data_IF_067583882477
#
_entry.id   IF_067583882477
#
_cell.length_a   1.000
_cell.length_b   1.000
_cell.length_c   1.000
_cell.angle_alpha   90.00
_cell.angle_beta   90.00
_cell.angle_gamma   90.00
#
_symmetry.space_group_name_H-M   'P 1'
#
loop_
_entity.id
_entity.type
_entity.pdbx_description
1 polymer ?
#
# COMPACT_ATOMS: atom_id res chain seq x y z
N UNK A 1 -7.08 -61.06 -10.70
CA UNK A 1 -5.68 -60.18 -10.78
C UNK A 1 -6.43 -59.11 -10.39
N UNK A 2 -5.47 -58.33 -9.50
CA UNK A 2 -5.69 -56.73 -8.97
C UNK A 2 -4.76 -55.84 -10.38
N UNK A 3 -5.55 -55.67 -11.32
CA UNK A 3 -4.45 -54.58 -12.16
C UNK A 3 -3.61 -53.43 -11.31
N UNK A 4 -2.76 -53.40 -11.45
CA UNK A 4 -1.79 -52.56 -10.80
C UNK A 4 -2.13 -50.65 -11.20
N UNK A 5 -3.10 -50.29 -11.27
CA UNK A 5 -3.06 -49.11 -11.97
C UNK A 5 -2.15 -47.78 -11.97
N UNK A 6 -1.86 -47.40 -12.51
CA UNK A 6 -1.05 -46.34 -12.51
C UNK A 6 -1.06 -45.15 -11.64
N UNK A 7 -0.13 -44.58 -11.30
CA UNK A 7 -0.11 -43.18 -10.93
C UNK A 7 -1.46 -42.11 -11.75
N UNK A 8 -1.14 -41.86 -12.96
CA UNK A 8 -1.93 -40.92 -13.61
C UNK A 8 -2.91 -41.74 -14.38
N UNK A 9 -3.35 -43.05 -14.19
CA UNK A 9 -4.51 -43.93 -14.48
C UNK A 9 -5.79 -43.37 -12.98
N UNK A 10 -5.26 -43.55 -12.29
CA UNK A 10 -5.93 -43.37 -10.36
C UNK A 10 -6.36 -41.82 -10.73
N UNK A 11 -5.49 -40.87 -11.19
CA UNK A 11 -5.64 -39.25 -11.17
C UNK A 11 -6.78 -38.78 -12.27
N UNK A 12 -6.35 -40.02 -13.34
CA UNK A 12 -8.01 -39.34 -14.67
C UNK A 12 -8.99 -39.67 -14.44
N UNK A 13 -9.05 -41.12 -13.37
CA UNK A 13 -10.21 -41.41 -13.16
C UNK A 13 -11.39 -40.87 -11.86
N UNK A 14 -10.56 -39.80 -11.64
CA UNK A 14 -11.17 -38.86 -10.46
C UNK A 14 -11.44 -40.07 -9.51
N UNK A 15 -11.02 -41.17 -9.20
CA UNK A 15 -11.42 -42.36 -8.26
C UNK A 15 -11.93 -42.03 -6.55
N UNK A 16 -12.82 -41.82 -6.34
CA UNK A 16 -13.42 -40.81 -5.02
C UNK A 16 -12.41 -41.95 -3.69
N UNK A 17 -11.91 -43.10 -4.49
CA UNK A 17 -11.30 -43.46 -3.48
C UNK A 17 -10.29 -43.20 -2.47
N UNK A 18 -9.36 -44.08 -1.27
CA UNK A 18 -8.57 -43.48 -0.30
C UNK A 18 -7.40 -43.70 -1.24
N UNK A 19 -6.72 -42.52 -0.64
CA UNK A 19 -5.33 -42.28 -1.83
C UNK A 19 -4.42 -43.37 -1.64
N UNK A 20 -4.15 -44.29 -2.76
CA UNK A 20 -3.04 -45.55 -2.30
C UNK A 20 -1.26 -45.28 -2.14
N UNK A 21 -1.13 -43.57 -2.81
CA UNK A 21 0.09 -43.61 -2.89
C UNK A 21 0.53 -41.99 -2.22
N UNK A 22 1.48 -41.56 -1.89
CA UNK A 22 1.49 -40.17 -1.38
C UNK A 22 1.38 -39.07 -2.55
N UNK A 23 1.96 -39.31 -4.09
CA UNK A 23 1.54 -38.64 -4.94
C UNK A 23 0.41 -37.86 -5.00
N UNK A 24 -0.61 -39.46 -5.05
CA UNK A 24 -2.36 -39.31 -5.01
C UNK A 24 -2.80 -38.15 -4.47
N UNK A 25 -1.72 -38.36 -2.95
CA UNK A 25 -2.56 -37.28 -1.59
C UNK A 25 -2.31 -35.74 -1.91
N UNK A 26 -0.83 -35.72 -2.73
CA UNK A 26 -0.36 -34.61 -3.00
C UNK A 26 -1.27 -33.80 -4.49
N UNK A 27 -1.28 -34.55 -5.22
CA UNK A 27 -2.20 -34.29 -6.27
C UNK A 27 -4.03 -33.69 -5.89
N UNK A 28 -4.57 -34.41 -4.96
CA UNK A 28 -5.92 -34.10 -4.47
C UNK A 28 -5.88 -33.12 -3.56
N UNK A 29 -4.61 -33.04 -2.47
CA UNK A 29 -4.47 -31.73 -1.80
C UNK A 29 -4.25 -30.32 -2.83
N UNK A 30 -3.50 -30.29 -3.84
CA UNK A 30 -3.35 -28.95 -5.24
C UNK A 30 -4.79 -28.96 -5.52
N UNK A 31 -5.18 -30.17 -5.99
CA UNK A 31 -6.48 -29.39 -6.71
C UNK A 31 -8.07 -28.60 -5.33
N UNK A 32 -7.66 -29.30 -4.71
CA UNK A 32 -8.38 -28.51 -3.23
C UNK A 32 -8.49 -27.57 -3.15
N UNK A 33 -6.58 -27.10 -2.73
CA UNK A 33 -5.92 -25.95 -2.96
C UNK A 33 -6.00 -25.07 -3.52
N UNK A 34 -6.24 -25.41 -5.01
CA UNK A 34 -6.88 -24.42 -6.22
C UNK A 34 -8.23 -24.03 -6.38
N UNK A 35 -9.26 -25.04 -5.95
CA UNK A 35 -10.14 -24.65 -5.91
C UNK A 35 -10.90 -23.86 -4.60
N UNK A 36 -10.34 -24.10 -3.30
CA UNK A 36 -10.07 -22.92 -2.37
C UNK A 36 -9.99 -21.60 -3.01
N UNK A 37 -8.75 -21.65 -3.65
CA UNK A 37 -8.06 -19.93 -3.47
C UNK A 37 -9.53 -19.40 -4.75
N UNK A 38 -9.32 -20.04 -5.99
CA UNK A 38 -10.51 -19.76 -7.14
C UNK A 38 -11.81 -19.57 -6.18
N UNK A 39 -12.58 -20.38 -5.63
CA UNK A 39 -13.11 -20.02 -4.60
C UNK A 39 -13.49 -18.80 -3.62
N UNK A 40 -12.30 -18.17 -2.81
CA UNK A 40 -11.91 -17.43 -2.05
C UNK A 40 -11.96 -15.98 -2.99
N UNK A 41 -11.70 -16.20 -4.18
CA UNK A 41 -11.29 -14.86 -5.00
C UNK A 41 -12.35 -14.71 -5.72
N UNK A 42 -13.62 -15.87 -6.14
CA UNK A 42 -15.05 -15.23 -6.56
C UNK A 42 -15.93 -14.96 -5.26
N UNK A 43 -15.49 -15.21 -4.03
CA UNK A 43 -16.16 -15.05 -2.82
C UNK A 43 -15.89 -13.37 -2.45
N UNK A 44 -14.59 -12.76 -3.03
CA UNK A 44 -14.16 -11.80 -2.58
C UNK A 44 -14.46 -10.71 -3.30
N UNK A 45 -14.31 -11.17 -5.16
CA UNK A 45 -14.96 -10.48 -6.17
C UNK A 45 -16.70 -10.34 -5.78
N UNK A 46 -17.28 -11.08 -5.52
CA UNK A 46 -19.02 -11.28 -5.46
C UNK A 46 -19.05 -10.15 -4.02
N UNK A 47 -18.35 -10.51 -2.98
CA UNK A 47 -18.38 -8.95 -2.19
C UNK A 47 -18.12 -7.74 -2.40
N UNK A 48 -17.30 -7.44 -2.96
CA UNK A 48 -16.49 -6.55 -3.38
C UNK A 48 -18.15 -5.43 -4.31
N UNK A 49 -18.35 -5.95 -5.49
CA UNK A 49 -19.80 -6.09 -6.09
C UNK A 49 -20.68 -5.72 -5.06
N UNK A 50 -21.11 -6.21 -3.95
CA UNK A 50 -22.17 -5.90 -3.26
C UNK A 50 -22.00 -4.66 -2.70
N UNK A 51 -20.59 -4.36 -2.31
CA UNK A 51 -20.49 -3.00 -1.37
C UNK A 51 -20.00 -1.98 -2.44
N UNK A 52 -19.75 -2.18 -3.73
CA UNK A 52 -19.63 -0.93 -5.04
C UNK A 52 -21.45 -0.32 -4.93
N UNK A 53 -21.81 -1.57 -4.73
CA UNK A 53 -23.63 -1.19 -5.28
C UNK A 53 -24.45 -0.68 -3.98
N UNK A 54 -23.92 -1.12 -2.99
CA UNK A 54 -24.82 -0.62 -1.43
C UNK A 54 -24.24 0.38 -0.37
N UNK A 55 -22.38 0.64 -0.31
CA UNK A 55 -22.23 1.30 0.63
C UNK A 55 -21.14 2.42 0.00
N UNK A 56 -20.34 2.03 -1.60
CA UNK A 56 -19.93 3.24 -2.10
C UNK A 56 -20.15 4.45 -2.13
N UNK A 57 -21.95 4.38 -2.38
CA UNK A 57 -22.55 5.43 -2.46
C UNK A 57 -22.22 6.56 -1.54
N UNK A 58 -22.71 5.59 0.00
CA UNK A 58 -22.76 6.66 0.98
C UNK A 58 -21.09 6.75 1.45
N UNK A 59 -20.21 6.27 1.23
CA UNK A 59 -18.59 6.67 1.51
C UNK A 59 -18.59 7.76 0.55
N UNK A 60 -18.87 7.89 -0.52
CA UNK A 60 -18.79 9.01 -1.18
C UNK A 60 -19.50 10.32 -0.76
N UNK A 61 -20.59 10.08 -0.59
CA UNK A 61 -21.21 11.16 -0.09
C UNK A 61 -20.82 11.57 0.97
N UNK A 62 -20.36 10.85 2.13
CA UNK A 62 -19.62 11.28 3.21
C UNK A 62 -18.83 12.08 3.04
N UNK A 63 -17.79 11.54 1.88
CA UNK A 63 -16.61 12.53 1.88
C UNK A 63 -17.17 14.11 0.75
N UNK A 64 -17.92 13.52 0.24
CA UNK A 64 -18.51 15.11 -0.01
C UNK A 64 -18.35 15.88 0.43
N UNK A 65 -19.81 15.59 2.17
CA UNK A 65 -20.27 16.11 2.71
C UNK A 65 -18.74 16.75 4.55
N UNK A 66 -17.68 16.09 4.03
CA UNK A 66 -16.56 16.18 4.79
C UNK A 66 -15.85 17.60 3.95
N UNK A 67 -15.71 17.45 2.66
CA UNK A 67 -15.17 18.59 1.72
C UNK A 67 -16.10 19.43 1.59
N UNK A 68 -17.80 19.55 1.61
CA UNK A 68 -18.05 20.98 2.44
C UNK A 68 -17.63 21.52 3.41
N UNK A 69 -17.37 20.52 4.49
CA UNK A 69 -17.21 21.18 6.00
C UNK A 69 -15.54 21.42 6.08
N UNK A 70 -14.88 21.29 5.23
CA UNK A 70 -13.53 21.81 5.27
C UNK A 70 -13.35 23.33 4.00
N UNK A 71 -14.63 23.31 3.20
CA UNK A 71 -14.53 24.87 2.64
C UNK A 71 -15.30 25.29 2.99
N UNK A 72 -16.34 25.14 4.15
CA UNK A 72 -17.15 25.97 5.41
C UNK A 72 -16.22 26.37 6.38
N UNK A 73 -15.34 25.62 7.18
CA UNK A 73 -14.47 25.95 8.35
C UNK A 73 -14.07 26.84 7.64
N UNK A 74 -12.62 26.51 6.37
CA UNK A 74 -12.30 27.52 5.67
C UNK A 74 -11.95 29.17 6.03
N UNK A 75 -13.33 29.41 6.15
CA UNK A 75 -13.92 30.74 5.88
C UNK A 75 -13.86 31.57 7.50
N UNK A 76 -13.55 31.10 8.21
CA UNK A 76 -13.51 31.44 9.61
C UNK A 76 -12.13 31.15 9.87
N UNK A 77 -11.00 30.30 9.08
CA UNK A 77 -9.60 31.16 9.35
C UNK A 77 -9.05 33.03 9.23
N UNK A 78 -9.75 33.55 8.68
CA UNK A 78 -9.04 34.99 8.79
C UNK A 78 -9.93 35.48 9.63
N UNK A 79 -10.45 35.45 10.77
CA UNK A 79 -11.22 36.25 11.31
C UNK A 79 -10.64 36.39 13.02
N UNK A 80 -10.34 37.68 12.53
CA UNK A 80 -9.57 38.39 14.18
C UNK A 80 -10.33 37.98 15.31
N UNK A 81 -11.53 37.72 15.45
CA UNK A 81 -11.78 37.72 16.61
C UNK A 81 -11.56 35.63 17.18
N UNK A 82 -11.04 34.92 16.52
CA UNK A 82 -10.77 33.78 17.21
C UNK A 82 -9.10 34.09 17.82
N UNK A 83 -9.23 33.08 19.01
CA UNK A 83 -7.45 33.30 19.50
C UNK A 83 -6.72 32.30 18.88
N UNK A 84 -5.57 32.60 18.66
CA UNK A 84 -4.27 31.90 17.99
C UNK A 84 -4.58 30.65 18.42
N UNK A 85 -4.56 29.81 19.77
CA UNK A 85 -5.36 28.53 19.98
C UNK A 85 -6.30 27.90 19.76
N UNK A 86 -7.42 28.88 19.39
CA UNK A 86 -8.77 28.76 18.67
C UNK A 86 -8.60 28.30 17.11
N UNK A 87 -7.59 29.05 16.67
CA UNK A 87 -7.41 29.01 15.10
C UNK A 87 -6.59 27.74 14.89
N UNK A 88 -5.53 27.86 16.00
CA UNK A 88 -4.63 26.16 15.46
C UNK A 88 -5.31 25.13 15.56
N UNK A 89 -6.43 25.06 16.38
CA UNK A 89 -7.22 23.99 16.50
C UNK A 89 -8.24 23.86 15.59
N UNK A 90 -8.36 24.71 14.72
CA UNK A 90 -9.59 24.42 13.70
C UNK A 90 -8.52 24.33 12.06
N UNK A 91 -7.13 24.62 12.47
CA UNK A 91 -6.75 23.96 10.91
C UNK A 91 -6.18 23.09 11.51
N UNK A 92 -6.08 22.18 12.84
CA UNK A 92 -5.49 21.02 12.92
C UNK A 92 -6.91 20.04 12.64
N UNK A 93 -7.91 20.59 12.92
CA UNK A 93 -9.11 20.03 12.36
C UNK A 93 -9.84 19.68 11.13
N UNK A 94 -9.24 20.87 10.38
CA UNK A 94 -9.23 20.99 8.68
C UNK A 94 -8.69 19.82 7.97
N UNK A 95 -7.16 19.79 8.40
CA UNK A 95 -5.98 19.21 7.90
C UNK A 95 -6.06 17.47 8.43
N UNK A 96 -6.79 17.13 9.82
CA UNK A 96 -7.54 15.86 9.95
C UNK A 96 -8.41 15.28 9.09
N UNK A 97 -9.09 16.21 8.47
CA UNK A 97 -10.15 16.00 7.76
C UNK A 97 -9.82 15.79 6.00
N UNK A 98 -8.60 16.38 5.78
CA UNK A 98 -7.91 16.27 4.43
C UNK A 98 -7.07 15.31 4.28
N UNK A 99 -6.71 14.69 5.59
CA UNK A 99 -5.56 13.43 5.49
C UNK A 99 -6.64 12.70 5.19
N UNK A 100 -7.62 12.98 6.30
CA UNK A 100 -8.58 11.69 5.98
C UNK A 100 -9.06 11.29 4.64
N UNK A 101 -9.82 12.43 3.64
CA UNK A 101 -9.64 12.19 2.66
C UNK A 101 -8.82 11.63 1.68
N UNK A 102 -7.28 11.91 1.80
CA UNK A 102 -6.49 11.62 1.11
C UNK A 102 -6.00 10.32 1.27
N UNK A 103 -6.18 9.89 2.24
CA UNK A 103 -5.46 8.48 2.81
C UNK A 103 -7.23 7.40 2.35
N UNK A 104 -8.14 8.29 2.12
CA UNK A 104 -9.71 7.45 1.47
C UNK A 104 -9.83 6.78 0.43
N UNK A 105 -9.55 5.67 0.11
CA UNK A 105 -9.86 4.96 -1.19
C UNK A 105 -11.27 4.92 -2.22
N UNK A 106 -12.35 5.10 -1.32
CA UNK A 106 -13.34 5.60 -2.02
C UNK A 106 -14.26 6.92 -1.88
N UNK A 107 -13.41 8.27 -2.42
CA UNK A 107 -13.71 9.51 -2.58
C UNK A 107 -14.50 10.02 -3.58
N UNK A 108 -14.73 8.94 -4.62
CA UNK A 108 -15.02 8.98 -5.91
C UNK A 108 -14.85 10.32 -6.98
N UNK A 109 -15.41 11.16 -7.12
CA UNK A 109 -15.40 12.14 -8.07
C UNK A 109 -14.74 13.48 -7.15
N UNK A 110 -13.96 13.38 -6.17
CA UNK A 110 -13.82 14.70 -5.46
C UNK A 110 -12.49 14.74 -5.72
N UNK A 111 -12.47 16.83 -5.93
CA UNK A 111 -11.01 17.39 -6.31
C UNK A 111 -10.68 17.68 -5.41
N UNK A 112 -9.32 16.73 -5.14
CA UNK A 112 -8.50 17.19 -3.86
C UNK A 112 -7.82 18.39 -3.67
N UNK A 113 -7.51 18.68 -4.67
CA UNK A 113 -7.02 19.95 -5.29
C UNK A 113 -7.70 21.19 -5.15
N UNK A 114 -8.83 21.10 -5.46
CA UNK A 114 -9.35 22.62 -5.47
C UNK A 114 -9.79 23.14 -3.98
N UNK A 115 -10.38 21.70 -2.85
CA UNK A 115 -10.62 21.68 -1.54
C UNK A 115 -9.03 22.10 -0.93
N UNK A 116 -8.43 21.63 -1.16
CA UNK A 116 -6.71 21.91 -0.55
C UNK A 116 -6.59 23.52 -0.73
N UNK A 117 -6.79 23.72 -2.19
CA UNK A 117 -6.49 25.15 -2.47
C UNK A 117 -7.44 26.21 -1.90
N UNK A 118 -8.93 25.81 -1.25
CA UNK A 118 -9.65 26.57 -0.74
C UNK A 118 -9.12 27.18 0.39
N UNK A 119 -8.79 25.86 1.11
CA UNK A 119 -8.28 25.76 2.77
C UNK A 119 -7.18 26.52 2.40
N UNK A 120 -6.13 26.50 1.73
CA UNK A 120 -4.52 27.22 1.72
C UNK A 120 -5.02 28.56 1.44
N UNK A 121 -5.97 28.99 0.58
CA UNK A 121 -6.20 30.64 0.26
C UNK A 121 -6.34 30.76 2.27
N UNK A 122 -7.28 30.38 2.39
CA UNK A 122 -7.91 31.26 3.51
C UNK A 122 -7.17 31.40 4.54
N UNK A 123 -5.96 30.29 4.51
CA UNK A 123 -5.26 30.20 5.56
C UNK A 123 -3.67 31.68 5.23
N UNK A 124 -3.66 31.36 3.55
CA UNK A 124 -2.52 32.44 3.38
C UNK A 124 -2.93 33.90 3.71
N UNK A 125 -4.06 33.97 2.90
CA UNK A 125 -4.93 35.41 3.68
C UNK A 125 -4.89 35.66 5.20
N UNK A 126 -4.65 35.06 6.20
CA UNK A 126 -4.68 35.04 7.73
C UNK A 126 -3.26 35.66 7.69
N UNK A 127 -2.59 34.84 7.05
CA UNK A 127 -0.59 34.82 7.23
C UNK A 127 -0.40 36.08 6.70
N UNK A 128 -0.69 36.71 5.32
CA UNK A 128 -0.94 37.70 5.17
C UNK A 128 -1.15 38.99 5.81
N UNK A 129 -2.38 39.30 6.30
CA UNK A 129 -2.83 39.86 7.76
C UNK A 129 -2.02 39.94 8.80
N UNK A 130 -1.45 38.93 9.21
CA UNK A 130 -0.85 38.90 10.87
C UNK A 130 0.23 39.43 10.55
N UNK A 131 1.28 39.27 8.83
CA UNK A 131 2.22 39.87 8.61
C UNK A 131 2.32 41.93 8.36
N UNK A 132 1.11 41.67 8.08
CA UNK A 132 0.99 43.27 7.68
C UNK A 132 0.56 44.10 8.63
N UNK A 133 -0.08 43.58 9.93
CA UNK A 133 -0.16 43.74 11.14
C UNK A 133 0.95 43.71 12.06
N UNK A 134 1.92 43.22 11.42
CA UNK A 134 3.66 43.31 12.45
C UNK A 134 4.18 44.86 12.69
N UNK A 135 4.71 45.26 14.09
CA UNK A 135 4.80 46.76 14.32
C UNK A 135 6.31 46.69 13.67
N UNK A 136 6.81 48.05 13.25
CA UNK A 136 7.76 48.61 12.77
C UNK A 136 9.12 47.96 13.39
N UNK A 137 8.54 48.31 15.03
CA UNK A 137 9.40 48.18 16.07
C UNK A 137 10.05 46.41 16.32
N UNK A 138 8.96 46.04 15.53
CA UNK A 138 9.66 43.91 15.41
C UNK A 138 10.08 43.60 13.78
N UNK A 139 9.69 44.37 13.18
CA UNK A 139 10.67 44.06 12.09
C UNK A 139 12.08 44.90 12.28
N UNK A 140 12.42 45.95 12.63
CA UNK A 140 13.48 46.85 12.93
C UNK A 140 14.18 45.15 14.11
N UNK A 141 13.49 45.06 15.09
CA UNK A 141 14.59 43.78 15.60
C UNK A 141 14.71 42.69 14.78
N UNK A 142 14.09 42.01 13.89
CA UNK A 142 14.50 41.25 12.83
C UNK A 142 15.37 41.94 12.27
N UNK A 143 15.49 43.00 11.06
CA UNK A 143 16.10 43.83 10.37
C UNK A 143 17.66 44.03 11.47
N UNK A 144 17.74 43.77 12.24
CA UNK A 144 18.61 43.91 13.09
C UNK A 144 19.60 42.79 12.97
N UNK A 145 18.68 41.81 13.45
CA UNK A 145 19.24 40.39 13.83
C UNK A 145 19.85 40.18 12.68
N UNK A 146 19.15 40.22 11.32
CA UNK A 146 19.73 39.87 10.19
C UNK A 146 20.87 40.52 9.82
N UNK A 147 21.24 41.70 9.80
CA UNK A 147 22.13 42.74 9.53
C UNK A 147 23.32 42.49 10.68
N UNK A 148 23.26 41.53 12.00
CA UNK A 148 24.37 41.06 12.48
C UNK A 148 24.83 39.80 12.11
N UNK A 149 24.39 38.89 11.59
CA UNK A 149 24.50 37.60 10.54
C UNK A 149 25.38 38.28 8.81
N UNK A 150 24.34 39.06 8.26
CA UNK A 150 25.12 39.67 7.43
C UNK A 150 25.19 41.29 6.88
N UNK A 151 26.52 41.68 7.32
CA UNK A 151 26.61 42.52 7.59
C UNK A 151 26.79 44.11 6.00
N UNK A 152 25.60 44.94 6.02
CA UNK A 152 25.43 45.51 4.78
C UNK A 152 24.13 44.96 3.97
N UNK A 153 23.40 43.84 4.74
CA UNK A 153 22.22 43.56 3.74
C UNK A 153 21.37 44.48 3.83
N UNK A 154 20.84 44.94 3.34
CA UNK A 154 19.44 46.40 3.53
C UNK A 154 18.02 45.56 2.42
N UNK A 155 16.88 45.38 3.80
CA UNK A 155 16.06 45.04 3.73
C UNK A 155 15.16 45.53 3.89
N UNK A 156 13.77 46.07 2.81
CA UNK A 156 12.74 47.04 3.24
C UNK A 156 11.80 46.31 4.40
N UNK A 157 10.86 47.15 5.00
CA UNK A 157 9.89 46.49 5.64
C UNK A 157 8.75 45.73 4.76
N UNK A 158 8.82 45.86 3.69
CA UNK A 158 8.04 45.08 2.85
C UNK A 158 8.67 43.53 2.93
N UNK A 159 9.77 43.80 2.30
CA UNK A 159 11.04 42.67 1.44
C UNK A 159 10.99 41.47 3.20
N UNK A 160 10.68 42.28 4.61
CA UNK A 160 11.25 41.60 5.30
C UNK A 160 9.94 40.39 5.33
N UNK A 161 8.90 41.83 5.74
CA UNK A 161 7.49 40.97 5.90
C UNK A 161 7.28 39.50 4.67
N UNK A 162 7.61 39.41 4.04
CA UNK A 162 7.49 38.53 2.26
C UNK A 162 8.85 37.54 3.51
N UNK A 163 9.44 37.70 3.62
CA UNK A 163 10.47 36.82 4.13
C UNK A 163 9.51 36.09 5.16
N UNK A 164 9.28 36.57 6.00
CA UNK A 164 8.33 36.32 7.46
C UNK A 164 7.30 34.93 6.77
N UNK A 165 6.72 35.16 5.25
CA UNK A 165 5.52 34.32 4.85
C UNK A 165 6.49 33.15 4.45
N UNK A 166 8.07 33.82 3.71
CA UNK A 166 8.15 32.49 3.32
C UNK A 166 9.95 32.35 3.39
N UNK A 167 10.45 31.64 4.41
CA UNK A 167 11.57 31.74 4.87
C UNK A 167 12.68 31.85 3.63
N UNK A 168 12.26 31.38 2.52
CA UNK A 168 13.36 30.69 1.53
C UNK A 168 13.62 32.29 0.75
N UNK A 169 12.90 33.09 0.57
CA UNK A 169 13.17 34.39 -0.29
C UNK A 169 14.16 35.54 0.77
N UNK A 170 15.08 34.93 1.67
CA UNK A 170 15.91 35.21 2.16
C UNK A 170 17.05 35.25 1.68
N UNK A 171 17.06 33.43 0.98
CA UNK A 171 18.49 33.13 0.28
C UNK A 171 18.52 33.98 -0.99
N UNK A 172 17.11 34.26 -1.65
CA UNK A 172 17.12 35.10 -3.14
C UNK A 172 17.66 36.68 -2.89
N UNK A 173 17.57 36.88 -1.63
CA UNK A 173 17.48 38.16 -1.25
C UNK A 173 19.15 38.41 -1.11
N UNK A 174 19.82 37.25 -0.44
CA UNK A 174 21.47 37.33 0.02
C UNK A 174 21.64 37.35 -1.35
N UNK A 175 21.31 36.40 -2.35
CA UNK A 175 22.09 36.13 -3.91
C UNK A 175 22.04 37.37 -4.70
N UNK A 176 21.12 38.37 -4.63
CA UNK A 176 20.75 39.56 -5.00
C UNK A 176 21.71 40.60 -5.12
N UNK A 177 22.23 40.76 -3.37
CA UNK A 177 23.15 41.26 -2.65
C UNK A 177 24.49 40.68 -2.84
N UNK A 178 24.82 39.89 -3.26
CA UNK A 178 25.90 39.59 -3.54
C UNK A 178 26.52 38.60 -1.66
N UNK A 179 25.74 38.56 -1.41
CA UNK A 179 26.02 37.49 -0.11
C UNK A 179 26.31 35.95 -0.55
N UNK A 180 25.31 35.41 -1.57
CA UNK A 180 25.32 34.22 -2.11
C UNK A 180 26.65 34.16 -2.59
N UNK A 181 27.04 32.51 -2.26
CA UNK A 181 28.24 31.90 -2.99
C UNK A 181 28.43 31.27 -4.42
N UNK A 182 29.09 32.35 -5.34
CA UNK A 182 28.88 32.23 -6.55
C UNK A 182 29.97 30.90 -6.78
N UNK A 183 28.90 30.22 -7.27
CA UNK A 183 29.62 28.72 -7.95
C UNK A 183 28.14 28.00 -8.73
N UNK A 184 28.09 28.99 -10.32
CA UNK A 184 27.53 27.90 -10.97
C UNK A 184 28.62 26.87 -11.50
N UNK A 185 27.69 25.71 -12.04
CA UNK A 185 28.46 24.76 -11.93
C UNK A 185 29.55 24.09 -13.03
N UNK A 186 30.39 23.77 -12.75
CA UNK A 186 31.65 23.67 -13.24
C UNK A 186 32.20 22.12 -12.88
N UNK A 187 32.12 20.94 -14.09
CA UNK A 187 33.38 19.90 -14.27
C UNK A 187 34.61 19.37 -13.42
N UNK A 188 34.98 18.30 -12.87
CA UNK A 188 35.67 17.57 -12.74
C UNK A 188 36.96 18.06 -11.82
N UNK A 189 37.50 17.47 -10.49
CA UNK A 189 38.22 17.31 -10.08
C UNK A 189 38.06 16.10 -9.25
N UNK A 190 38.10 14.50 -9.28
CA UNK A 190 38.69 13.56 -8.57
C UNK A 190 40.15 14.01 -7.65
N UNK A 191 40.06 14.16 -6.26
CA UNK A 191 40.90 13.39 -5.61
C UNK A 191 40.51 12.79 -3.84
N UNK A 192 40.52 12.64 -3.18
CA UNK A 192 40.65 12.06 -1.97
C UNK A 192 41.54 12.42 -1.42
N UNK A 193 42.55 12.31 0.09
CA UNK A 193 41.93 11.74 1.15
C UNK A 193 42.03 12.92 2.11
N UNK A 194 41.09 13.17 3.33
CA UNK A 194 41.36 13.16 4.67
C UNK A 194 40.99 11.99 5.41
N UNK A 195 42.05 11.29 5.88
CA UNK A 195 42.57 10.26 7.14
C UNK A 195 41.83 10.82 8.61
N UNK A 196 40.96 9.45 9.13
CA UNK A 196 40.79 9.32 10.31
C UNK A 196 42.16 9.51 11.14
N UNK A 197 41.50 10.25 12.50
CA UNK A 197 42.51 10.29 13.42
C UNK A 197 41.20 11.13 14.47
N UNK A 198 40.61 10.11 14.95
CA UNK A 198 40.40 9.84 16.83
C UNK A 198 38.85 10.96 17.26
N UNK A 199 38.26 10.41 17.28
CA UNK A 199 36.92 10.26 18.43
C UNK A 199 36.76 9.05 18.85
N UNK A 200 37.31 8.58 20.04
CA UNK A 200 36.30 7.37 20.96
C UNK A 200 35.20 7.94 21.63
N UNK A 201 34.16 6.87 21.10
CA UNK A 201 32.93 7.24 22.18
C UNK A 201 32.43 6.19 21.71
N UNK A 202 32.19 5.23 22.85
CA UNK A 202 31.37 3.95 22.89
C UNK A 202 29.96 4.35 22.93
N UNK A 203 29.49 3.79 21.87
CA UNK A 203 27.92 3.33 21.80
C UNK A 203 27.64 2.54 20.49
N UNK A 204 28.20 1.14 20.28
CA UNK A 204 27.45 0.35 19.44
C UNK A 204 26.80 -1.03 20.06
N UNK A 205 24.99 0.10 20.35
CA UNK A 205 23.69 -0.46 20.23
C UNK A 205 22.62 0.24 19.53
N UNK A 206 23.39 0.19 17.98
CA UNK A 206 21.95 0.48 16.79
C UNK A 206 22.53 -0.17 16.04
N UNK A 207 23.55 -0.16 15.34
CA UNK A 207 24.00 -1.22 14.00
C UNK A 207 23.34 -2.47 13.46
N UNK A 208 23.24 -3.13 14.85
CA UNK A 208 22.58 -4.69 14.11
C UNK A 208 21.10 -4.81 13.64
N UNK A 209 20.47 -4.08 13.67
CA UNK A 209 19.02 -4.12 13.11
C UNK A 209 19.11 -4.07 11.79
N UNK A 210 20.20 -3.24 11.41
CA UNK A 210 20.06 -2.74 9.66
C UNK A 210 20.80 -3.66 9.14
N UNK A 211 22.10 -4.28 9.36
CA UNK A 211 22.88 -5.69 8.98
C UNK A 211 22.01 -6.94 9.21
N UNK A 212 20.86 -6.80 9.94
CA UNK A 212 19.46 -7.96 10.07
C UNK A 212 18.82 -7.99 8.87
N UNK A 213 19.13 -7.19 9.01
CA UNK A 213 17.61 -6.99 7.44
C UNK A 213 18.20 -7.40 6.06
N UNK A 214 19.41 -6.68 5.74
CA UNK A 214 19.85 -6.86 4.25
C UNK A 214 20.19 -8.47 4.67
N UNK A 215 20.96 -8.69 5.49
CA UNK A 215 21.45 -10.69 5.40
C UNK A 215 20.04 -11.38 5.51
N UNK A 216 19.12 -10.98 6.16
CA UNK A 216 17.43 -11.53 5.72
C UNK A 216 17.02 -11.63 3.97
N UNK A 217 17.35 -10.45 3.65
CA UNK A 217 17.10 -10.81 1.99
C UNK A 217 18.05 -11.30 1.17
N UNK A 218 19.41 -11.34 1.26
CA UNK A 218 20.67 -12.08 0.77
C UNK A 218 20.05 -13.60 1.24
N UNK A 219 20.06 -14.19 2.59
CA UNK A 219 19.70 -14.95 2.85
C UNK A 219 18.20 -15.98 2.51
N UNK A 220 17.06 -15.16 2.18
CA UNK A 220 16.40 -15.83 1.33
C UNK A 220 16.46 -15.86 0.34
N UNK A 221 16.77 -14.99 -0.47
CA UNK A 221 16.84 -15.14 -2.50
C UNK A 221 17.69 -15.99 -2.14
N UNK A 222 19.02 -16.31 -1.40
CA UNK A 222 19.94 -17.84 -2.04
C UNK A 222 19.72 -19.19 -1.85
N UNK A 223 18.48 -18.94 -0.28
CA UNK A 223 17.78 -20.20 -0.59
C UNK A 223 16.73 -20.70 -1.51
N UNK A 224 16.03 -19.09 -1.85
CA UNK A 224 15.28 -19.55 -3.07
C UNK A 224 16.16 -19.75 -4.38
N UNK A 225 16.93 -19.52 -3.77
CA UNK A 225 18.20 -19.52 -5.91
C UNK A 225 18.14 -21.06 -5.48
N UNK A 226 18.77 -21.43 -4.30
CA UNK A 226 19.36 -23.07 -4.43
C UNK A 226 18.02 -24.15 -4.37
N UNK A 227 16.56 -23.32 -3.92
CA UNK A 227 15.65 -24.15 -3.78
C UNK A 227 15.17 -24.34 -5.49
N UNK A 228 15.33 -23.35 -5.92
CA UNK A 228 14.90 -22.92 -7.76
C UNK A 228 15.65 -23.61 -8.56
N UNK A 229 17.14 -24.00 -8.37
CA UNK A 229 18.13 -25.05 -8.80
C UNK A 229 18.37 -26.31 -8.60
N UNK A 230 17.63 -26.50 -7.43
CA UNK A 230 16.91 -27.89 -7.08
C UNK A 230 15.75 -28.44 -7.64
N UNK A 231 14.91 -27.86 -7.83
CA UNK A 231 13.38 -27.90 -9.07
C UNK A 231 13.82 -27.77 -10.05
N UNK A 232 14.57 -27.44 -10.54
CA UNK A 232 15.03 -27.40 -11.98
C UNK A 232 16.05 -28.66 -12.40
N UNK A 233 16.93 -28.82 -11.69
CA UNK A 233 17.20 -29.98 -11.88
C UNK A 233 16.20 -31.45 -11.70
N UNK A 234 14.97 -31.06 -10.79
CA UNK A 234 14.06 -32.52 -10.57
C UNK A 234 13.14 -32.63 -11.69
N UNK A 235 13.26 -31.44 -12.34
CA UNK A 235 12.02 -30.90 -13.66
C UNK A 235 12.66 -31.88 -14.71
N UNK A 236 14.09 -31.47 -14.94
CA UNK A 236 15.33 -31.76 -15.91
C UNK A 236 15.23 -33.54 -15.90
N UNK A 237 15.04 -33.63 -14.86
CA UNK A 237 15.17 -34.81 -14.99
C UNK A 237 14.30 -36.28 -15.85
N UNK A 238 14.80 -36.74 -16.71
CA UNK A 238 14.05 -37.79 -17.79
C UNK A 238 13.34 -37.57 -18.24
N UNK A 239 12.36 -38.43 -17.85
CA UNK A 239 10.64 -38.37 -17.91
C UNK A 239 10.32 -37.21 -18.08
N UNK A 240 10.46 -36.83 -17.17
CA UNK A 240 9.12 -35.18 -17.02
C UNK A 240 9.84 -34.70 -18.13
N UNK A 241 11.09 -33.68 -19.05
CA UNK A 241 11.44 -33.30 -20.05
C UNK A 241 11.10 -34.02 -20.99
N UNK A 242 11.30 -35.78 -21.27
CA UNK A 242 11.08 -36.06 -22.24
C UNK A 242 8.66 -36.12 -22.64
N UNK A 243 8.29 -35.88 -21.59
CA UNK A 243 6.83 -35.66 -21.62
C UNK A 243 6.58 -33.99 -22.26
N UNK A 244 7.44 -33.22 -21.26
CA UNK A 244 7.61 -31.81 -22.28
C UNK A 244 8.06 -31.47 -23.98
N UNK A 245 8.71 -32.63 -23.96
CA UNK A 245 9.50 -32.18 -25.58
C UNK A 245 8.15 -32.80 -26.56
N UNK A 246 7.46 -33.93 -25.54
CA UNK A 246 6.35 -34.97 -26.53
C UNK A 246 4.63 -34.29 -26.50
N UNK A 247 4.84 -32.98 -25.23
CA UNK A 247 3.37 -32.28 -25.26
C UNK A 247 4.07 -30.79 -26.45
N UNK A 248 4.69 -30.34 -26.80
CA UNK A 248 5.61 -29.16 -27.22
C UNK A 248 5.48 -29.71 -28.61
N UNK A 249 5.65 -30.75 -29.09
CA UNK A 249 6.11 -31.42 -30.54
C UNK A 249 4.43 -31.81 -31.07
N UNK A 250 3.25 -31.70 -30.27
CA UNK A 250 1.56 -31.84 -30.32
C UNK A 250 1.12 -30.71 -30.03
N UNK A 251 1.22 -30.21 -29.70
CA UNK A 251 0.52 -28.51 -29.29
C UNK A 251 1.40 -27.63 -29.85
N UNK A 252 2.73 -27.73 -30.65
CA UNK A 252 3.22 -26.48 -31.74
C UNK A 252 1.70 -25.86 -32.62
N UNK A 253 2.07 -24.41 -32.07
CA UNK A 253 0.71 -23.79 -33.34
C UNK A 253 1.15 -23.19 -34.93
N UNK A 254 2.72 -23.87 -35.17
CA UNK A 254 3.02 -24.18 -36.73
C UNK A 254 2.16 -25.18 -37.26
N UNK A 255 1.83 -26.23 -36.83
CA UNK A 255 1.50 -27.54 -36.71
C UNK A 255 -0.12 -27.71 -37.87
N UNK A 256 -0.89 -26.26 -37.05
CA UNK A 256 -2.11 -26.14 -36.86
C UNK A 256 -2.86 -25.33 -38.54
N UNK A 257 -3.20 -25.92 -39.44
CA UNK A 257 -4.20 -25.12 -40.52
C UNK A 257 -5.42 -23.90 -40.33
N UNK A 258 -5.90 -24.74 -39.03
CA UNK A 258 -6.96 -23.91 -39.13
C UNK A 258 -6.84 -22.75 -37.87
N UNK A 259 -7.23 -21.62 -38.46
CA UNK A 259 -6.49 -20.40 -37.03
C UNK A 259 -7.24 -20.79 -35.70
N UNK A 260 -8.85 -21.17 -35.79
CA UNK A 260 -8.99 -21.02 -34.00
C UNK A 260 -8.71 -21.95 -33.55
N UNK A 261 -8.37 -23.62 -33.80
CA UNK A 261 -7.46 -24.33 -33.22
C UNK A 261 -5.98 -23.60 -33.18
N UNK A 262 -5.29 -22.99 -33.77
CA UNK A 262 -4.20 -22.52 -34.13
C UNK A 262 -4.09 -21.12 -32.76
N UNK A 263 -4.80 -20.37 -32.42
CA UNK A 263 -4.82 -19.48 -31.22
C UNK A 263 -4.70 -20.57 -29.55
N UNK A 264 -5.89 -21.76 -30.20
CA UNK A 264 -5.84 -22.74 -28.75
C UNK A 264 -4.59 -23.15 -28.24
N UNK A 265 -4.06 -23.70 -29.39
CA UNK A 265 -2.41 -24.07 -29.41
C UNK A 265 -1.42 -23.46 -28.57
N UNK A 266 -2.14 -21.88 -29.50
CA UNK A 266 -0.77 -20.98 -28.60
C UNK A 266 -1.15 -20.90 -27.26
N UNK A 267 -2.19 -20.81 -27.34
CA UNK A 267 -2.34 -20.19 -25.33
C UNK A 267 -1.91 -21.41 -24.74
N UNK A 268 -2.11 -23.27 -25.00
CA UNK A 268 -1.76 -24.15 -24.70
C UNK A 268 -0.14 -24.10 -24.27
N UNK A 269 0.74 -24.01 -25.76
CA UNK A 269 2.22 -23.89 -25.66
C UNK A 269 2.49 -22.42 -24.80
N UNK A 270 1.85 -21.75 -24.58
CA UNK A 270 2.55 -20.34 -23.51
C UNK A 270 2.30 -21.51 -22.14
N UNK A 271 0.80 -22.04 -21.84
CA UNK A 271 0.81 -21.99 -20.74
C UNK A 271 1.84 -23.43 -20.62
N UNK A 272 2.20 -24.65 -21.17
CA UNK A 272 2.72 -25.30 -20.97
C UNK A 272 4.24 -24.47 -20.72
N UNK A 273 4.91 -23.19 -21.77
CA UNK A 273 6.44 -22.90 -21.20
C UNK A 273 6.23 -21.86 -20.02
N UNK A 274 5.12 -21.64 -19.80
CA UNK A 274 4.65 -21.08 -18.31
C UNK A 274 5.03 -21.77 -16.90
N UNK A 275 4.07 -23.00 -17.13
CA UNK A 275 4.57 -23.90 -15.97
C UNK A 275 5.90 -24.89 -15.86
N UNK A 276 7.04 -24.85 -17.24
CA UNK A 276 8.12 -24.81 -17.46
C UNK A 276 8.92 -23.69 -16.55
N UNK A 277 9.15 -22.44 -17.02
CA UNK A 277 9.30 -21.54 -15.69
C UNK A 277 8.93 -21.77 -14.86
N UNK A 278 7.79 -22.09 -14.27
CA UNK A 278 7.92 -22.00 -12.85
C UNK A 278 7.76 -23.33 -12.02
N UNK A 279 8.44 -24.49 -13.15
CA UNK A 279 8.98 -25.32 -12.61
C UNK A 279 7.57 -26.55 -11.63
N UNK A 280 6.31 -26.17 -12.63
CA UNK A 280 5.32 -26.49 -12.24
C UNK A 280 5.06 -27.96 -12.57
N UNK A 281 4.82 -29.27 -11.60
CA UNK A 281 4.68 -30.64 -12.41
C UNK A 281 3.71 -30.64 -12.00
N UNK A 282 2.84 -30.11 -11.80
CA UNK A 282 1.59 -30.51 -11.26
C UNK A 282 0.73 -30.09 -13.01
N UNK A 283 0.71 -28.33 -13.00
CA UNK A 283 0.11 -28.06 -14.69
C UNK A 283 1.20 -29.53 -15.98
N UNK A 284 2.03 -29.49 -16.09
CA UNK A 284 2.79 -30.55 -16.85
C UNK A 284 2.04 -32.05 -16.73
N UNK A 285 1.43 -32.16 -16.16
CA UNK A 285 1.58 -33.85 -15.56
C UNK A 285 -0.36 -33.40 -16.00
N UNK A 286 -1.22 -32.09 -15.48
CA UNK A 286 -2.67 -32.38 -16.01
C UNK A 286 -2.60 -32.14 -17.60
N UNK A 287 -1.67 -31.08 -18.16
CA UNK A 287 -1.70 -31.07 -19.62
C UNK A 287 -1.62 -32.79 -20.31
N UNK A 288 -0.74 -33.34 -19.76
CA UNK A 288 -0.47 -34.73 -20.13
C UNK A 288 -1.46 -35.49 -20.40
N UNK A 289 -2.06 -35.67 -19.34
CA UNK A 289 -3.42 -36.44 -18.64
C UNK A 289 -4.87 -36.13 -19.56
N UNK A 290 -4.55 -34.65 -20.02
CA UNK A 290 -5.64 -34.12 -20.82
C UNK A 290 -5.39 -34.42 -22.38
N UNK A 291 -4.37 -34.75 -22.72
CA UNK A 291 -3.73 -34.77 -24.20
C UNK A 291 -3.45 -35.84 -24.89
N UNK A 292 -2.98 -37.11 -24.22
CA UNK A 292 -2.47 -38.19 -24.12
C UNK A 292 -3.34 -39.24 -23.43
N UNK A 293 -3.55 -40.25 -24.02
CA UNK A 293 -4.36 -41.70 -23.31
C UNK A 293 -3.57 -42.45 -23.06
N UNK A 294 -2.35 -42.44 -23.45
CA UNK A 294 -1.36 -43.11 -22.80
C UNK A 294 -1.03 -43.53 -21.48
N UNK A 295 -0.60 -44.96 -20.93
CA UNK A 295 -0.61 -45.07 -19.97
C UNK A 295 1.40 -45.31 -19.06
N UNK A 296 1.49 -43.64 -18.96
CA UNK A 296 2.77 -43.79 -18.50
C UNK A 296 2.98 -44.60 -17.30
N UNK A 297 3.77 -45.25 -16.28
CA UNK A 297 4.55 -45.67 -16.00
C UNK A 297 5.21 -45.09 -15.55
N UNK A 298 5.73 -44.39 -13.99
CA UNK A 298 6.97 -43.62 -13.81
C UNK A 298 7.99 -44.42 -13.15
N UNK A 299 9.20 -44.35 -13.12
CA UNK A 299 10.24 -44.83 -12.33
C UNK A 299 10.27 -44.31 -10.91
N UNK A 300 10.80 -45.25 -10.23
CA UNK A 300 11.21 -44.64 -8.88
C UNK A 300 11.75 -43.36 -8.49
N UNK A 301 12.58 -43.12 -9.77
CA UNK A 301 13.43 -41.78 -9.38
C UNK A 301 12.31 -40.55 -10.20
N UNK A 302 11.40 -40.52 -10.98
CA UNK A 302 10.81 -39.75 -11.21
C UNK A 302 9.91 -39.69 -10.54
N UNK A 303 9.39 -40.44 -9.76
CA UNK A 303 8.20 -40.68 -8.58
C UNK A 303 8.65 -39.86 -7.60
N UNK A 304 9.97 -39.90 -6.63
CA UNK A 304 10.90 -39.28 -5.99
C UNK A 304 11.02 -38.40 -6.21
N UNK A 305 11.26 -37.52 -7.30
CA UNK A 305 11.23 -36.25 -8.47
C UNK A 305 10.11 -35.30 -7.94
N UNK A 306 9.18 -36.18 -8.61
CA UNK A 306 7.69 -35.39 -8.46
C UNK A 306 6.89 -35.28 -7.15
N UNK A 307 7.37 -35.45 -5.98
CA UNK A 307 7.10 -35.33 -4.62
C UNK A 307 7.58 -33.95 -4.37
N UNK A 308 9.04 -32.99 -4.21
CA UNK A 308 9.02 -31.83 -4.27
C UNK A 308 8.36 -30.67 -5.25
N UNK A 309 8.44 -31.19 -6.06
CA UNK A 309 7.13 -30.54 -7.15
C UNK A 309 6.20 -30.49 -6.78
N UNK A 310 5.19 -30.76 -6.70
CA UNK A 310 3.76 -31.38 -6.10
C UNK A 310 4.08 -30.30 -4.55
N UNK A 311 4.53 -30.84 -3.53
CA UNK A 311 5.03 -29.88 -2.21
C UNK A 311 5.12 -28.24 -2.39
N UNK A 312 6.19 -27.70 -3.92
CA UNK A 312 6.25 -26.47 -3.83
C UNK A 312 5.31 -26.04 -4.27
N UNK A 313 4.57 -26.62 -5.48
CA UNK A 313 3.03 -26.21 -5.89
C UNK A 313 2.04 -26.03 -4.84
N UNK A 314 1.97 -26.68 -3.83
CA UNK A 314 1.26 -26.49 -2.29
C UNK A 314 1.76 -25.01 -1.58
N UNK A 315 2.50 -25.00 -1.48
CA UNK A 315 2.89 -24.19 -0.64
C UNK A 315 2.97 -22.72 -1.65
N UNK A 316 3.37 -22.55 -3.16
CA UNK A 316 2.93 -21.84 -3.68
C UNK A 316 1.24 -21.23 -3.54
N UNK A 317 0.31 -22.44 -3.53
CA UNK A 317 -0.86 -21.87 -3.50
C UNK A 317 -1.47 -21.68 -2.34
N UNK A 318 -0.61 -22.03 -0.87
CA UNK A 318 -0.92 -21.27 0.22
C UNK A 318 -0.06 -20.41 0.27
N UNK A 319 0.79 -19.61 -0.15
CA UNK A 319 1.63 -18.62 -0.01
C UNK A 319 0.32 -17.06 -0.80
N UNK A 320 -0.13 -17.74 -2.34
CA UNK A 320 -1.17 -16.69 -2.68
C UNK A 320 -2.31 -16.57 -2.09
N UNK A 321 -2.49 -17.74 -0.86
CA UNK A 321 -4.33 -17.71 -0.51
C UNK A 321 -3.91 -16.47 0.45
N UNK A 322 -2.45 -16.54 1.20
CA UNK A 322 -2.17 -15.46 2.03
C UNK A 322 -2.23 -14.25 1.68
N UNK A 323 -1.40 -13.98 0.74
CA UNK A 323 -1.71 -12.60 -0.20
C UNK A 323 -2.52 -12.05 -0.51
N UNK A 324 -3.63 -12.98 -0.99
CA UNK A 324 -4.88 -12.74 -1.63
C UNK A 324 -5.84 -12.19 -0.09
N UNK A 325 -5.52 -12.81 1.33
CA UNK A 325 -6.29 -12.25 2.38
C UNK A 325 -5.68 -10.69 2.84
N UNK A 326 -4.35 -10.42 2.41
CA UNK A 326 -3.41 -9.51 3.45
C UNK A 326 -3.11 -8.48 2.53
N UNK A 327 -3.13 -8.72 1.44
CA UNK A 327 -3.03 -7.44 0.62
C UNK A 327 -3.57 -6.48 0.53
N UNK A 328 -2.81 -4.86 -0.27
CA UNK A 328 -3.72 -4.04 0.39
C UNK A 328 -4.41 -3.16 -0.57
N UNK A 329 -5.05 -4.02 -1.55
CA UNK A 329 -5.85 -3.33 -2.87
C UNK A 329 -7.24 -3.35 -2.09
N UNK A 330 -8.03 -2.69 -3.04
CA UNK A 330 -9.60 -2.19 -2.60
C UNK A 330 -10.24 -3.19 -2.56
N UNK A 331 -10.20 -4.35 -3.07
CA UNK A 331 -11.40 -5.72 -2.60
C UNK A 331 -10.78 -6.21 -1.64
N UNK A 332 -9.81 -6.21 -1.06
CA UNK A 332 -9.00 -6.66 0.21
C UNK A 332 -9.21 -5.71 1.49
N UNK A 333 -9.38 -4.67 1.62
CA UNK A 333 -9.97 -3.99 2.57
C UNK A 333 -11.23 -3.78 2.84
N UNK A 334 -12.25 -3.86 1.62
CA UNK A 334 -13.27 -4.37 1.17
C UNK A 334 -13.79 -5.62 2.35
N UNK A 335 -12.90 -6.81 2.07
CA UNK A 335 -12.96 -8.13 2.80
C UNK A 335 -12.71 -7.95 4.22
N UNK A 336 -11.83 -7.60 4.68
CA UNK A 336 -11.42 -7.27 5.88
C UNK A 336 -12.60 -6.76 6.55
N UNK A 337 -13.11 -5.52 6.36
CA UNK A 337 -14.14 -5.01 6.81
C UNK A 337 -15.16 -5.96 7.00
N UNK A 338 -15.44 -6.12 6.02
CA UNK A 338 -17.37 -6.98 5.45
C UNK A 338 -17.32 -8.09 5.79
N UNK A 339 -16.39 -8.91 5.07
CA UNK A 339 -16.78 -10.20 5.35
C UNK A 339 -17.37 -10.92 6.93
N UNK A 340 -17.96 -12.08 6.47
CA UNK A 340 -18.82 -12.32 7.76
C UNK A 340 -18.60 -13.98 7.66
N UNK A 341 -19.27 -14.65 8.54
CA UNK A 341 -19.32 -15.92 8.75
C UNK A 341 -20.42 -16.20 7.81
N UNK A 342 -21.86 -15.40 7.63
CA UNK A 342 -23.04 -15.94 6.56
C UNK A 342 -23.59 -14.68 6.08
N UNK A 343 -24.27 -14.95 4.90
CA UNK A 343 -24.64 -13.53 4.19
C UNK A 343 -25.31 -12.60 4.70
N UNK A 344 -26.00 -12.91 6.22
CA UNK A 344 -26.83 -12.37 7.00
C UNK A 344 -26.01 -11.47 7.82
N UNK A 345 -24.78 -11.72 8.11
CA UNK A 345 -23.94 -11.19 8.99
C UNK A 345 -23.28 -9.88 8.11
N UNK A 346 -23.22 -10.31 6.84
CA UNK A 346 -21.98 -9.55 5.75
C UNK A 346 -23.27 -8.36 5.30
N UNK A 347 -24.79 -8.88 5.80
CA UNK A 347 -25.68 -8.03 5.09
C UNK A 347 -25.71 -6.55 6.72
N UNK A 348 -25.63 -7.00 7.64
CA UNK A 348 -25.96 -6.06 8.68
C UNK A 348 -24.59 -6.08 9.31
N UNK A 349 -23.21 -6.21 8.41
CA UNK A 349 -22.19 -5.12 9.01
C UNK A 349 -22.51 -4.17 7.68
N UNK A 350 -23.04 -4.67 6.88
CA UNK A 350 -23.09 -2.96 5.25
C UNK A 350 -24.21 -2.51 6.25
N UNK A 351 -25.54 -2.86 6.90
CA UNK A 351 -26.04 -1.81 7.46
C UNK A 351 -25.41 -0.72 8.43
N UNK A 352 -24.77 -1.88 9.31
CA UNK A 352 -24.36 -0.87 10.66
C UNK A 352 -23.04 -0.05 10.05
N UNK A 353 -22.47 0.22 8.67
CA UNK A 353 -21.52 0.64 8.81
C UNK A 353 -22.17 2.16 7.73
N UNK A 354 -23.34 1.81 6.95
CA UNK A 354 -23.98 2.67 6.22
C UNK A 354 -24.67 3.70 7.10
N UNK A 355 -25.24 3.42 8.24
CA UNK A 355 -25.66 3.63 9.73
C UNK A 355 -24.68 4.52 10.11
N UNK A 356 -23.80 4.14 10.38
CA UNK A 356 -22.66 5.18 11.00
C UNK A 356 -22.33 6.32 9.68
N UNK A 357 -22.11 5.86 8.55
CA UNK A 357 -21.80 7.05 7.58
C UNK A 357 -23.10 7.79 7.90
N UNK A 358 -24.14 7.37 7.63
CA UNK A 358 -25.40 8.29 7.81
C UNK A 358 -25.41 9.12 8.77
N UNK A 359 -25.04 8.83 9.80
CA UNK A 359 -25.43 9.40 11.44
C UNK A 359 -23.90 10.53 11.74
N UNK A 360 -22.85 10.09 10.44
CA UNK A 360 -21.52 11.25 10.50
C UNK A 360 -22.40 12.11 9.54
N UNK A 361 -22.59 11.98 8.66
CA UNK A 361 -23.62 12.72 7.28
C UNK A 361 -24.43 13.95 8.41
N UNK A 362 -25.13 13.45 8.44
CA UNK A 362 -26.37 14.34 9.52
C UNK A 362 -25.70 14.83 10.66
N UNK A 363 -24.25 14.68 11.25
CA UNK A 363 -23.72 15.36 12.41
C UNK A 363 -23.60 16.35 11.77
N UNK A 364 -22.22 16.56 10.66
CA UNK A 364 -21.94 17.74 9.53
C UNK A 364 -22.85 18.24 9.15
N UNK A 365 -23.96 17.95 8.48
CA UNK A 365 -25.19 18.62 7.81
C UNK A 365 -25.58 19.62 9.14
N UNK A 366 -26.02 19.37 10.45
CA UNK A 366 -26.70 19.76 11.80
C UNK A 366 -25.49 20.70 11.98
N UNK A 367 -23.84 20.39 11.83
CA UNK A 367 -23.32 21.53 12.49
C UNK A 367 -23.32 22.75 11.40
N UNK A 368 -23.21 22.24 9.88
CA UNK A 368 -23.41 23.59 9.26
C UNK A 368 -24.51 24.05 9.23
N UNK A 369 -24.86 23.75 9.25
CA UNK A 369 -26.37 24.76 9.45
C UNK A 369 -26.21 25.92 10.70
N UNK A 370 -25.37 25.26 12.16
CA UNK A 370 -25.86 26.14 13.43
C UNK A 370 -24.30 26.55 13.14
N UNK A 371 -23.73 26.31 12.61
CA UNK A 371 -22.12 26.84 12.52
C UNK A 371 -22.16 27.91 11.66
N UNK A 372 -22.92 29.06 11.47
CA UNK A 372 -23.13 29.74 10.51
C UNK A 372 -22.14 31.42 11.09
N UNK A 373 -21.71 31.54 12.40
CA UNK A 373 -21.30 32.33 13.30
C UNK A 373 -20.00 31.92 13.69
N UNK A 374 -19.10 32.97 13.43
CA UNK A 374 -18.11 32.77 14.57
C UNK A 374 -18.10 31.96 16.29
N UNK A 375 -19.01 33.18 16.97
CA UNK A 375 -19.63 32.90 18.05
C UNK A 375 -19.64 31.30 18.52
N UNK A 376 -20.63 30.94 17.52
CA UNK A 376 -20.82 29.24 17.56
C UNK A 376 -19.59 28.47 17.37
N UNK A 377 -18.82 28.78 16.66
CA UNK A 377 -17.40 28.25 16.08
C UNK A 377 -16.42 28.04 17.44
N UNK A 378 -16.54 28.79 18.09
CA UNK A 378 -15.63 29.25 18.77
C UNK A 378 -16.14 28.27 20.13
N UNK A 379 -17.57 28.25 20.43
CA UNK A 379 -18.15 26.76 21.63
C UNK A 379 -17.74 25.80 20.94
N UNK A 380 -18.03 25.08 19.89
CA UNK A 380 -17.13 23.94 19.31
C UNK A 380 -15.63 23.65 19.41
N UNK A 381 -15.14 24.79 18.93
CA UNK A 381 -13.48 24.87 19.30
C UNK A 381 -12.97 24.78 20.93
N UNK A 382 -13.52 25.25 21.32
CA UNK A 382 -13.43 25.28 23.27
C UNK A 382 -13.69 24.08 23.65
N UNK A 383 -14.83 23.23 23.12
CA UNK A 383 -15.49 22.07 23.88
C UNK A 383 -14.18 21.10 23.08
N UNK A 384 -13.32 21.31 21.62
CA UNK A 384 -12.96 19.94 21.23
C UNK A 384 -11.51 20.55 22.24
N UNK A 385 -11.28 22.00 22.47
CA UNK A 385 -9.48 21.87 23.36
C UNK A 385 -9.92 21.66 24.11
N UNK A 386 -10.80 21.26 25.10
CA UNK A 386 -11.29 20.43 26.01
C UNK A 386 -10.82 18.99 26.33
N UNK A 387 -11.39 18.88 25.30
CA UNK A 387 -11.52 17.11 25.06
C UNK A 387 -10.30 16.87 24.90
N UNK A 388 -9.26 17.32 23.84
CA UNK A 388 -8.21 16.82 23.83
C UNK A 388 -7.39 17.17 25.01
N UNK A 389 -7.49 18.12 26.05
CA UNK A 389 -6.73 18.30 26.73
C UNK A 389 -7.20 17.16 28.04
N UNK A 390 -8.14 16.83 28.29
CA UNK A 390 -9.13 15.85 28.90
C UNK A 390 -8.45 14.95 28.49
N UNK A 391 -8.48 14.20 27.22
CA UNK A 391 -8.05 13.24 26.99
C UNK A 391 -6.30 12.46 27.90
N UNK A 392 -7.12 11.07 28.35
CA UNK A 392 -5.81 10.56 29.05
C UNK A 392 -4.40 10.17 28.36
N UNK A 393 -3.45 11.06 28.83
CA UNK A 393 -2.10 10.56 28.51
C UNK A 393 -2.40 8.98 28.03
N UNK A 394 -1.61 9.01 26.80
CA UNK A 394 -1.46 7.98 26.39
C UNK A 394 -0.37 7.27 27.05
N UNK A 395 -0.58 5.86 26.82
CA UNK A 395 0.54 4.93 28.24
C UNK A 395 2.58 5.46 27.47
N UNK A 396 1.91 5.88 26.49
CA UNK A 396 3.36 6.69 25.23
C UNK A 396 3.84 7.83 25.89
N UNK A 397 2.80 8.96 26.11
CA UNK A 397 3.53 10.08 26.37
C UNK A 397 3.83 10.21 28.11
N UNK A 398 2.77 8.84 28.88
CA UNK A 398 3.61 8.72 30.16
C UNK A 398 4.73 8.35 30.53
N UNK A 399 4.94 7.62 29.28
CA UNK A 399 6.89 7.03 29.13
C UNK A 399 7.54 8.01 29.03
N UNK A 400 7.31 8.67 27.84
CA UNK A 400 8.32 9.66 27.12
C UNK A 400 8.84 10.63 28.36
N UNK A 401 7.77 10.78 29.49
CA UNK A 401 7.68 12.10 30.06
C UNK A 401 8.80 11.69 31.42
N UNK A 402 8.88 10.56 31.30
CA UNK A 402 9.29 9.55 32.68
C UNK A 402 11.07 9.60 32.44
N UNK A 403 11.50 9.30 31.16
CA UNK A 403 12.34 8.91 30.39
C UNK A 403 13.23 10.15 30.24
N UNK A 404 12.76 11.83 30.04
CA UNK A 404 13.32 12.81 30.11
C UNK A 404 13.52 14.10 31.56
N UNK A 405 14.12 13.27 32.54
CA UNK A 405 14.70 14.57 33.34
C UNK A 405 16.43 13.78 33.73
#
# INVERSE_FOLDING_TARGET
MKTNTTFLQNVKQQTTAKPSSELERLWQRIEKHTKRNANFDTKKQGLFIQFKEQVEPHEQHQAQMIAQQICHLSQFIPRKSLTDEQRNELVDWINADLDYLASHPFTGHLDMETISHTFKFHLGKHNQEAVNDIPSSELNVFRTMLQQDFPGLELTDEQLKEITLDPQLLYKHLDEQGFGDTQEPDSESTDDPFNAGDAQSDDDEDWDDFFDQFERFDRDEIKQQRTDAKLEKLFKSSQLNKMYKRLASKLHPDKEPDPTKKAQKHALMQQLSEARKAKDGFTLLQLYITHFDDDVDFDEETKANLVPLLQNKIAELNALHRRQKEGNDEHTLVWRKFNGRSKAQIKENFADHIAALNNECDEITERLSYCTTVKVLKEELNDRILDKRHMPMSLEAAFESMFNL
#
